data_IF_933336233308
#
_entry.id   IF_933336233308
#
_cell.length_a   1.000
_cell.length_b   1.000
_cell.length_c   1.000
_cell.angle_alpha   90.00
_cell.angle_beta   90.00
_cell.angle_gamma   90.00
#
_symmetry.space_group_name_H-M   'P 1'
#
loop_
_entity.id
_entity.type
_entity.pdbx_description
1 polymer ?
#
# COMPACT_ATOMS: atom_id res chain seq x y z
N UNK A 1 66.37 -20.41 62.27
CA UNK A 1 65.45 -19.83 60.72
C UNK A 1 64.85 -20.06 60.02
N UNK A 2 63.63 -19.81 60.74
CA UNK A 2 62.39 -20.77 59.82
C UNK A 2 61.84 -19.45 58.58
N UNK A 3 61.82 -19.60 57.71
CA UNK A 3 61.09 -18.73 56.57
C UNK A 3 59.67 -18.70 56.57
N UNK A 4 59.40 -17.34 57.07
CA UNK A 4 58.03 -16.68 56.82
C UNK A 4 57.37 -16.55 55.45
N UNK A 5 57.39 -17.33 54.67
CA UNK A 5 57.01 -17.27 53.02
C UNK A 5 55.53 -17.27 52.57
N UNK A 6 54.75 -17.34 53.37
CA UNK A 6 53.68 -17.74 53.54
C UNK A 6 52.53 -17.73 52.95
N UNK A 7 52.34 -16.07 53.69
CA UNK A 7 50.61 -14.92 53.58
C UNK A 7 50.87 -14.60 52.28
N UNK A 8 51.97 -14.20 51.73
CA UNK A 8 51.96 -13.55 50.10
C UNK A 8 51.05 -14.11 49.18
N UNK A 9 51.80 -15.00 48.92
CA UNK A 9 50.96 -16.18 47.47
C UNK A 9 49.32 -15.92 48.09
N UNK A 10 48.83 -16.42 48.97
CA UNK A 10 47.61 -16.41 49.10
C UNK A 10 46.53 -15.35 48.97
N UNK A 11 46.79 -14.26 49.81
CA UNK A 11 46.67 -12.85 49.32
C UNK A 11 46.47 -12.42 47.44
N UNK A 12 47.92 -12.75 46.73
CA UNK A 12 47.72 -12.27 45.24
C UNK A 12 46.52 -12.95 44.97
N UNK A 13 46.59 -14.45 45.22
CA UNK A 13 45.59 -15.40 44.38
C UNK A 13 44.44 -15.18 44.09
N UNK A 14 44.02 -14.24 45.87
CA UNK A 14 42.90 -13.91 45.89
C UNK A 14 42.19 -12.70 45.17
N UNK A 15 43.14 -12.30 45.06
CA UNK A 15 43.13 -11.02 43.80
C UNK A 15 42.65 -10.80 42.60
N UNK A 16 43.80 -11.94 41.86
CA UNK A 16 43.81 -12.39 40.89
C UNK A 16 42.85 -13.03 40.24
N UNK A 17 41.89 -14.14 40.91
CA UNK A 17 40.76 -14.75 41.56
C UNK A 17 39.48 -13.18 40.72
N UNK A 18 39.54 -12.28 42.20
CA UNK A 18 38.73 -11.18 42.00
C UNK A 18 38.57 -10.41 40.67
N UNK A 19 39.71 -10.18 39.88
CA UNK A 19 39.95 -9.10 38.79
C UNK A 19 39.13 -10.42 37.71
N UNK A 20 39.25 -11.46 37.58
CA UNK A 20 39.52 -12.42 36.49
C UNK A 20 37.51 -12.22 37.23
N UNK A 21 36.65 -12.89 37.66
CA UNK A 21 35.29 -13.04 38.34
C UNK A 21 34.86 -11.44 37.63
N UNK A 22 35.24 -10.22 38.54
CA UNK A 22 34.87 -9.32 37.85
C UNK A 22 34.99 -8.69 36.43
N UNK A 23 35.60 -9.19 35.38
CA UNK A 23 36.27 -9.17 34.16
C UNK A 23 35.03 -10.27 33.08
N UNK A 24 34.63 -11.12 33.66
CA UNK A 24 33.70 -12.11 34.05
C UNK A 24 32.43 -11.67 33.86
N UNK A 25 32.25 -11.05 34.53
CA UNK A 25 31.07 -10.50 35.17
C UNK A 25 30.70 -9.09 34.22
N UNK A 26 31.82 -8.43 34.05
CA UNK A 26 31.44 -6.92 32.69
C UNK A 26 31.40 -7.85 31.75
N UNK A 27 32.07 -8.77 31.23
CA UNK A 27 31.76 -9.50 29.59
C UNK A 27 30.34 -10.21 29.38
N UNK A 28 30.11 -10.77 30.33
CA UNK A 28 28.44 -11.09 30.34
C UNK A 28 27.24 -10.07 30.31
N UNK A 29 28.07 -9.17 31.11
CA UNK A 29 26.94 -7.83 30.89
C UNK A 29 27.06 -7.16 29.49
N UNK A 30 28.32 -6.95 29.10
CA UNK A 30 28.24 -6.45 27.97
C UNK A 30 27.51 -7.69 26.85
N UNK A 31 27.80 -8.40 26.70
CA UNK A 31 26.93 -9.30 25.88
C UNK A 31 26.09 -9.77 26.57
N UNK A 32 25.17 -9.37 26.92
CA UNK A 32 23.89 -9.06 27.50
C UNK A 32 23.03 -7.80 26.94
N UNK A 33 23.44 -6.78 26.80
CA UNK A 33 23.37 -5.38 26.40
C UNK A 33 23.81 -5.55 25.27
N UNK A 34 24.29 -6.19 24.69
CA UNK A 34 24.94 -6.19 23.01
C UNK A 34 23.46 -7.04 22.29
N UNK A 35 23.18 -8.44 22.46
CA UNK A 35 22.26 -8.71 22.14
C UNK A 35 20.89 -8.25 22.47
N UNK A 36 20.57 -7.44 23.73
CA UNK A 36 19.48 -6.83 23.84
C UNK A 36 19.34 -5.73 22.46
N UNK A 37 20.32 -5.07 21.98
CA UNK A 37 20.46 -4.09 21.35
C UNK A 37 20.28 -4.57 19.92
N UNK A 38 20.87 -5.52 19.82
CA UNK A 38 20.77 -6.35 18.50
C UNK A 38 19.01 -7.13 18.21
N UNK A 39 18.90 -7.10 19.14
CA UNK A 39 17.08 -7.63 18.98
C UNK A 39 16.24 -6.31 18.61
N UNK A 40 16.70 -5.29 19.50
CA UNK A 40 15.82 -4.45 19.51
C UNK A 40 16.16 -3.75 17.87
N UNK A 41 16.96 -3.40 17.62
CA UNK A 41 17.48 -3.49 16.50
C UNK A 41 16.57 -3.96 14.80
N UNK A 42 16.50 -5.49 15.05
CA UNK A 42 16.14 -6.32 14.48
C UNK A 42 14.26 -5.98 13.94
N UNK A 43 13.96 -5.84 15.26
CA UNK A 43 12.24 -5.83 15.61
C UNK A 43 12.02 -4.13 15.00
N UNK A 44 12.66 -3.13 15.71
CA UNK A 44 12.73 -2.02 14.65
C UNK A 44 12.56 -1.70 13.55
N UNK A 45 13.88 -2.72 12.33
CA UNK A 45 13.68 -2.96 10.78
C UNK A 45 12.49 -3.36 10.15
N UNK A 46 12.35 -4.77 11.13
CA UNK A 46 11.07 -5.26 10.76
C UNK A 46 9.44 -4.27 10.53
N UNK A 47 9.30 -3.65 11.83
CA UNK A 47 8.50 -2.42 11.72
C UNK A 47 8.27 -1.52 10.62
N UNK A 48 10.00 -1.04 10.48
CA UNK A 48 9.91 -0.59 9.47
C UNK A 48 9.73 -0.71 7.92
N UNK A 49 9.92 -1.49 7.61
CA UNK A 49 9.81 -2.58 6.81
C UNK A 49 7.71 -3.11 6.34
N UNK A 50 7.63 -3.19 7.56
CA UNK A 50 5.80 -3.70 7.45
C UNK A 50 5.52 -2.06 7.12
N UNK A 51 5.48 -1.11 8.06
CA UNK A 51 5.03 0.39 7.73
C UNK A 51 5.32 0.70 6.58
N UNK A 52 6.24 0.63 5.70
CA UNK A 52 6.55 0.89 4.02
C UNK A 52 5.81 0.24 3.11
N UNK A 53 5.60 -0.93 3.52
CA UNK A 53 5.09 -1.62 2.72
C UNK A 53 2.74 -1.69 2.37
N UNK A 54 2.67 -0.86 4.05
CA UNK A 54 1.44 -0.90 4.09
C UNK A 54 1.26 0.32 3.48
N UNK A 55 2.16 1.37 3.53
CA UNK A 55 2.27 2.92 3.46
C UNK A 55 2.09 2.71 1.11
N UNK A 56 2.61 2.02 0.68
CA UNK A 56 3.07 1.68 -0.55
C UNK A 56 1.69 0.96 -1.06
N UNK A 57 1.23 0.03 -0.49
CA UNK A 57 0.00 -0.72 -0.57
C UNK A 57 -1.05 0.43 -0.26
N UNK A 58 -1.28 1.03 0.37
CA UNK A 58 -2.56 2.36 0.82
C UNK A 58 -2.17 3.72 -0.54
N UNK A 59 -1.17 4.12 -0.53
CA UNK A 59 -0.62 5.27 -1.84
C UNK A 59 -1.59 4.04 -3.21
N UNK A 60 -1.46 2.92 -3.16
CA UNK A 60 -1.79 2.43 -4.71
C UNK A 60 -3.15 2.69 -4.70
N UNK A 61 -3.78 1.67 -3.97
CA UNK A 61 -5.44 1.76 -3.25
C UNK A 61 -5.67 3.10 -3.75
N UNK A 62 -5.29 4.40 -2.87
CA UNK A 62 -5.46 5.65 -2.81
C UNK A 62 -5.58 6.17 -4.22
N UNK A 63 -5.01 5.92 -5.02
CA UNK A 63 -4.62 6.30 -6.78
C UNK A 63 -5.80 5.36 -7.20
N UNK A 64 -6.29 3.92 -6.77
CA UNK A 64 -7.31 3.45 -7.82
C UNK A 64 -8.53 4.31 -7.31
N UNK A 65 -8.92 4.59 -5.59
CA UNK A 65 -9.82 5.12 -5.64
C UNK A 65 -10.48 6.85 -6.30
N UNK A 66 -9.12 7.43 -6.27
CA UNK A 66 -9.05 8.75 -6.97
C UNK A 66 -9.60 8.41 -8.48
N UNK A 67 -8.92 7.00 -8.94
CA UNK A 67 -9.09 7.09 -10.69
C UNK A 67 -10.47 6.47 -10.65
N UNK A 68 -11.59 5.52 -9.66
CA UNK A 68 -12.73 5.15 -9.91
C UNK A 68 -14.12 6.04 -9.50
N UNK A 69 -13.21 6.86 -8.34
CA UNK A 69 -14.23 7.96 -7.96
C UNK A 69 -13.97 9.36 -7.98
N UNK A 70 -13.19 9.58 -9.04
CA UNK A 70 -12.52 11.00 -8.94
C UNK A 70 -14.11 12.06 -9.70
N UNK A 71 -14.77 11.93 -10.03
CA UNK A 71 -16.11 12.25 -10.74
C UNK A 71 -17.11 12.64 -10.03
N UNK A 72 -17.71 13.56 -9.53
CA UNK A 72 -19.39 13.67 -8.51
C UNK A 72 -20.20 14.28 -9.84
N UNK A 73 -20.05 14.29 -11.24
CA UNK A 73 -20.93 15.20 -12.00
C UNK A 73 -20.93 13.91 -13.09
N UNK A 74 -21.56 13.26 -13.66
CA UNK A 74 -21.42 11.93 -14.63
C UNK A 74 -21.63 10.56 -14.55
N UNK A 75 -21.16 10.38 -15.73
CA UNK A 75 -21.92 8.91 -15.95
C UNK A 75 -21.18 7.70 -14.82
N UNK A 76 -21.83 7.32 -14.70
CA UNK A 76 -21.25 6.30 -13.44
C UNK A 76 -20.80 5.33 -13.82
N UNK A 77 -20.82 5.03 -15.42
CA UNK A 77 -20.64 3.80 -16.32
C UNK A 77 -19.37 4.10 -16.74
N UNK A 78 -18.54 3.18 -17.15
CA UNK A 78 -17.29 3.19 -18.16
C UNK A 78 -17.68 2.77 -19.39
N UNK A 79 -17.65 3.09 -20.70
CA UNK A 79 -17.69 2.91 -21.78
C UNK A 79 -16.86 1.68 -22.42
N UNK A 80 -17.36 0.79 -22.42
CA UNK A 80 -17.05 -0.33 -22.67
C UNK A 80 -16.23 -0.93 -24.78
N UNK A 81 -16.48 0.46 -25.03
CA UNK A 81 -16.17 0.57 -26.45
C UNK A 81 -14.56 -0.34 -27.09
N UNK A 82 -14.42 -1.16 -27.35
CA UNK A 82 -13.00 -1.92 -27.91
C UNK A 82 -12.53 -0.84 -29.01
N UNK A 83 -10.98 -0.47 -28.77
CA UNK A 83 -10.56 0.10 -30.58
C UNK A 83 -10.47 -0.68 -31.69
N UNK A 84 -11.44 -1.94 -31.30
CA UNK A 84 -11.76 -3.02 -32.71
C UNK A 84 -12.53 -2.28 -33.21
N UNK A 85 -13.61 -2.19 -32.54
CA UNK A 85 -15.31 -1.78 -32.94
C UNK A 85 -15.09 -0.17 -33.54
N UNK A 86 -14.16 0.76 -32.87
CA UNK A 86 -14.00 2.01 -32.94
C UNK A 86 -13.34 2.17 -34.38
N UNK A 87 -12.59 1.36 -34.80
CA UNK A 87 -11.83 1.20 -35.92
C UNK A 87 -12.48 1.05 -37.29
N UNK A 88 -13.63 0.10 -36.94
CA UNK A 88 -14.53 -0.13 -37.62
C UNK A 88 -15.69 0.38 -38.47
N UNK A 89 -15.77 1.52 -37.35
CA UNK A 89 -16.14 2.89 -37.46
C UNK A 89 -16.31 3.92 -38.06
N UNK A 90 -14.37 4.06 -37.85
CA UNK A 90 -13.92 5.31 -38.08
C UNK A 90 -13.42 4.67 -39.62
N UNK A 91 -13.48 3.27 -40.03
CA UNK A 91 -13.56 3.07 -41.66
C UNK A 91 -14.65 3.46 -42.39
N UNK A 92 -15.82 3.49 -41.31
CA UNK A 92 -17.63 3.74 -42.69
C UNK A 92 -17.39 5.31 -42.21
N UNK A 93 -16.96 5.89 -41.34
CA UNK A 93 -17.62 7.59 -41.33
C UNK A 93 -16.67 8.44 -41.30
N UNK A 94 -15.41 8.05 -41.59
CA UNK A 94 -13.99 9.05 -41.80
C UNK A 94 -13.38 10.57 -41.13
N UNK A 95 -14.16 10.30 -39.90
CA UNK A 95 -14.50 11.69 -38.64
C UNK A 95 -13.62 10.97 -37.63
N UNK A 96 -12.98 10.92 -37.04
CA UNK A 96 -12.40 10.30 -35.56
C UNK A 96 -13.05 11.17 -34.55
N UNK A 97 -13.80 10.90 -33.72
CA UNK A 97 -14.49 11.73 -32.72
C UNK A 97 -13.33 11.83 -31.66
N UNK A 98 -13.27 13.33 -30.73
CA UNK A 98 -12.47 13.04 -29.99
C UNK A 98 -13.25 12.30 -28.71
N UNK A 99 -14.28 12.28 -28.62
CA UNK A 99 -15.53 11.14 -27.58
C UNK A 99 -14.64 9.87 -27.51
N UNK A 100 -14.30 8.91 -28.67
CA UNK A 100 -13.61 7.86 -28.54
C UNK A 100 -12.01 7.89 -27.55
N UNK A 101 -11.14 8.84 -28.05
CA UNK A 101 -10.33 9.13 -27.47
C UNK A 101 -10.21 9.05 -26.19
N UNK A 102 -11.08 10.02 -25.45
CA UNK A 102 -11.47 10.16 -24.08
C UNK A 102 -12.23 9.29 -23.42
N UNK A 103 -13.03 8.31 -23.50
CA UNK A 103 -13.70 6.89 -23.85
C UNK A 103 -12.46 5.85 -23.18
N UNK A 104 -11.76 6.16 -24.39
CA UNK A 104 -10.61 5.39 -24.16
C UNK A 104 -9.98 4.86 -23.18
N UNK A 105 -9.00 6.86 -22.88
CA UNK A 105 -8.34 6.86 -21.89
C UNK A 105 -9.24 6.47 -20.45
N UNK A 106 -10.32 6.64 -20.31
CA UNK A 106 -11.00 6.61 -18.88
C UNK A 106 -11.21 4.92 -18.72
N UNK A 107 -11.24 4.01 -19.85
CA UNK A 107 -11.12 2.81 -19.96
C UNK A 107 -9.70 1.86 -19.44
N UNK A 108 -9.26 2.60 -20.18
CA UNK A 108 -7.58 1.77 -19.85
C UNK A 108 -7.49 2.68 -18.68
N UNK A 109 -7.53 3.81 -18.04
CA UNK A 109 -7.14 3.90 -16.60
C UNK A 109 -7.97 3.30 -15.31
N UNK A 110 -9.20 3.02 -15.86
CA UNK A 110 -10.12 2.06 -15.04
C UNK A 110 -9.30 0.28 -15.29
N UNK A 111 -9.16 -0.10 -16.10
CA UNK A 111 -8.30 -1.76 -16.20
C UNK A 111 -7.57 -1.59 -15.43
N UNK A 112 -6.36 -0.17 -15.32
CA UNK A 112 -5.28 0.04 -14.37
C UNK A 112 -5.36 -0.20 -13.00
N UNK A 113 -6.37 0.62 -12.78
CA UNK A 113 -6.78 0.61 -10.92
C UNK A 113 -7.70 -0.43 -10.40
N UNK A 114 -8.74 -1.32 -11.68
CA UNK A 114 -8.82 -2.42 -11.69
C UNK A 114 -7.78 -3.32 -11.27
N UNK A 115 -7.10 -3.73 -12.00
CA UNK A 115 -5.49 -4.55 -11.53
C UNK A 115 -4.85 -4.49 -10.41
N UNK A 116 -4.51 -2.88 -10.02
CA UNK A 116 -4.05 -2.28 -8.81
C UNK A 116 -4.75 -3.60 -7.74
N UNK A 117 -6.13 -3.07 -8.06
CA UNK A 117 -6.92 -3.84 -6.73
C UNK A 117 -6.98 -4.88 -6.50
N UNK A 118 -6.66 -5.67 -7.78
CA UNK A 118 -7.09 -7.21 -8.12
C UNK A 118 -5.62 -7.92 -6.82
N UNK A 119 -4.84 -6.88 -7.20
CA UNK A 119 -3.27 -7.13 -6.19
C UNK A 119 -3.30 -7.02 -5.38
N UNK A 120 -3.85 -6.02 -4.66
CA UNK A 120 -3.52 -5.52 -3.58
C UNK A 120 -4.71 -5.16 -2.72
N UNK A 121 -6.22 -5.00 -3.04
CA UNK A 121 -6.87 -5.08 -2.39
C UNK A 121 -7.24 -6.45 -1.35
N UNK A 122 -8.50 -5.85 -0.32
CA UNK A 122 -9.14 -7.15 0.59
C UNK A 122 -9.72 -8.24 -0.02
N UNK A 123 -10.73 -8.89 0.30
CA UNK A 123 -11.31 -9.89 -0.41
C UNK A 123 -12.40 -9.14 -1.15
N UNK A 124 -12.95 -8.70 -0.03
CA UNK A 124 -14.33 -7.56 -0.93
C UNK A 124 -14.12 -6.93 -1.95
N UNK A 125 -13.36 -6.53 -2.17
CA UNK A 125 -12.54 -5.37 -3.13
C UNK A 125 -12.00 -6.14 -4.45
N UNK A 126 -11.11 -7.45 -4.27
CA UNK A 126 -11.07 -7.93 -5.07
C UNK A 126 -12.84 -8.74 -5.74
N UNK A 127 -13.32 -9.18 -5.08
CA UNK A 127 -14.56 -9.86 -5.68
C UNK A 127 -15.41 -8.44 -6.52
N UNK A 128 -15.70 -7.53 -5.98
CA UNK A 128 -15.98 -6.12 -6.63
C UNK A 128 -14.98 -5.80 -8.19
N UNK A 129 -13.91 -5.61 -7.67
CA UNK A 129 -12.93 -5.23 -8.99
C UNK A 129 -13.10 -6.64 -9.78
N UNK A 130 -13.19 -7.74 -9.81
CA UNK A 130 -13.38 -8.81 -10.66
C UNK A 130 -14.60 -8.81 -11.18
N UNK A 131 -15.89 -8.33 -10.39
CA UNK A 131 -17.18 -8.30 -11.15
C UNK A 131 -17.12 -6.80 -12.20
N UNK A 132 -16.61 -5.90 -11.65
CA UNK A 132 -16.41 -4.68 -12.60
C UNK A 132 -15.27 -5.09 -14.34
N UNK A 133 -14.24 -5.63 -13.80
CA UNK A 133 -13.36 -6.55 -14.77
C UNK A 133 -14.15 -7.04 -15.74
N UNK A 134 -15.22 -8.34 -15.36
CA UNK A 134 -15.66 -9.04 -16.31
C UNK A 134 -17.06 -8.45 -16.86
N UNK A 135 -17.18 -7.19 -16.60
CA UNK A 135 -18.24 -6.72 -16.93
C UNK A 135 -17.82 -5.82 -18.22
N UNK A 136 -16.38 -5.40 -18.02
CA UNK A 136 -15.63 -4.55 -18.99
C UNK A 136 -15.38 -5.26 -20.04
N UNK A 137 -15.05 -6.58 -19.53
CA UNK A 137 -14.41 -7.45 -20.46
C UNK A 137 -15.56 -8.22 -21.56
N UNK A 138 -16.83 -8.23 -20.55
CA UNK A 138 -17.86 -8.99 -21.96
C UNK A 138 -18.29 -7.24 -22.57
N UNK A 139 -17.90 -6.11 -22.31
CA UNK A 139 -18.64 -5.24 -23.48
C UNK A 139 -19.91 -4.36 -22.75
N UNK A 140 -19.92 -4.48 -21.50
CA UNK A 140 -21.29 -4.08 -20.32
C UNK A 140 -21.00 -2.62 -20.05
N UNK A 141 -21.70 -2.37 -19.55
CA UNK A 141 -21.40 -1.04 -18.59
C UNK A 141 -20.87 -1.15 -17.27
N UNK A 142 -19.97 -0.79 -16.76
CA UNK A 142 -19.55 -0.98 -15.82
C UNK A 142 -19.89 0.07 -14.67
N UNK A 143 -19.95 -0.31 -13.31
CA UNK A 143 -20.23 0.50 -12.18
C UNK A 143 -19.28 0.59 -10.94
N UNK A 144 -18.63 1.07 -11.03
CA UNK A 144 -17.70 1.05 -9.76
C UNK A 144 -18.32 1.69 -8.21
N UNK A 145 -19.50 2.34 -8.85
CA UNK A 145 -19.67 3.04 -6.92
C UNK A 145 -19.53 2.35 -5.93
N UNK A 146 -20.08 0.93 -5.62
CA UNK A 146 -19.64 0.34 -4.82
C UNK A 146 -18.23 0.15 -4.57
N UNK A 147 -17.13 -0.45 -5.50
CA UNK A 147 -15.82 -0.62 -5.58
C UNK A 147 -15.02 0.62 -4.52
N UNK A 148 -15.71 1.88 -5.22
CA UNK A 148 -15.13 3.20 -4.80
C UNK A 148 -15.55 3.14 -3.07
N UNK A 149 -16.81 3.27 -2.61
CA UNK A 149 -17.56 3.06 -1.02
C UNK A 149 -16.05 2.22 -0.80
N UNK A 150 -16.23 0.72 -1.28
CA UNK A 150 -15.65 -0.41 0.07
C UNK A 150 -13.54 0.40 0.01
N UNK A 151 -13.46 0.70 -1.22
CA UNK A 151 -11.89 1.15 -1.28
C UNK A 151 -11.91 2.74 0.30
N UNK A 152 -12.92 3.80 -0.33
CA UNK A 152 -12.94 4.71 0.47
C UNK A 152 -12.91 4.33 2.05
N UNK A 153 -13.68 3.51 2.37
CA UNK A 153 -13.86 2.95 3.61
C UNK A 153 -12.31 2.16 4.13
N UNK A 154 -11.97 1.44 3.32
CA UNK A 154 -10.79 0.95 3.76
C UNK A 154 -9.86 1.78 3.73
N UNK A 155 -9.73 3.13 3.44
CA UNK A 155 -8.68 4.23 3.06
C UNK A 155 -8.99 5.12 4.70
N UNK A 156 -10.14 5.00 5.02
CA UNK A 156 -10.23 5.66 6.26
C UNK A 156 -10.11 4.79 7.20
N UNK A 157 -10.09 3.69 7.68
CA UNK A 157 -10.15 2.68 8.60
C UNK A 157 -8.47 2.67 8.74
N UNK A 158 -7.45 2.56 7.60
CA UNK A 158 -6.43 2.45 7.24
C UNK A 158 -5.76 3.53 8.33
N UNK A 159 -6.00 4.72 7.86
CA UNK A 159 -5.78 6.14 8.48
C UNK A 159 -6.28 6.29 9.90
N UNK A 160 -6.64 4.98 10.54
CA UNK A 160 -7.67 5.31 11.70
C UNK A 160 -8.46 6.43 11.87
N UNK A 161 -9.21 6.90 10.80
CA UNK A 161 -10.51 8.17 10.75
C UNK A 161 -11.86 7.29 10.79
N UNK A 162 -12.77 8.06 11.80
CA UNK A 162 -13.74 7.42 12.09
C UNK A 162 -14.72 7.49 11.08
N UNK A 163 -15.41 6.39 10.52
CA UNK A 163 -16.40 6.41 9.20
C UNK A 163 -17.01 7.52 9.07
N UNK A 164 -17.88 8.03 7.76
CA UNK A 164 -18.15 8.65 7.11
C UNK A 164 -19.65 8.60 7.97
N UNK A 165 -20.39 9.60 8.71
CA UNK A 165 -21.60 10.13 9.06
C UNK A 165 -22.83 9.53 8.40
N UNK A 166 -23.66 8.21 8.79
CA UNK A 166 -24.75 8.16 7.82
C UNK A 166 -25.46 9.49 7.24
N UNK A 167 -25.81 10.22 7.98
CA UNK A 167 -26.85 11.61 7.52
C UNK A 167 -25.85 12.28 6.25
N UNK A 168 -24.41 11.91 6.31
CA UNK A 168 -23.81 12.43 5.18
C UNK A 168 -24.15 11.93 3.85
N UNK A 169 -24.81 12.82 2.44
CA UNK A 169 -25.22 11.92 1.07
C UNK A 169 -23.95 12.17 0.97
N UNK A 170 -23.47 11.28 0.43
CA UNK A 170 -22.51 11.69 -0.57
C UNK A 170 -22.58 11.23 -2.29
N UNK A 171 -22.82 11.94 -3.35
CA UNK A 171 -22.87 11.85 -4.33
C UNK A 171 -22.42 10.74 -4.58
N UNK A 172 -22.89 9.87 -5.53
CA UNK A 172 -22.53 8.84 -6.56
C UNK A 172 -21.16 9.10 -7.12
N UNK A 173 -19.99 8.47 -6.82
CA UNK A 173 -19.17 8.83 -7.48
C UNK A 173 -18.35 7.76 -8.18
N UNK A 174 -17.82 8.40 -10.08
CA UNK A 174 -17.56 7.78 -11.03
C UNK A 174 -16.21 8.16 -11.15
N UNK A 175 -15.69 7.67 -12.86
CA UNK A 175 -14.26 7.12 -13.09
C UNK A 175 -13.83 9.21 -13.55
N UNK A 176 -12.73 9.31 -12.85
CA UNK A 176 -12.05 10.50 -13.21
C UNK A 176 -12.10 11.25 -14.67
N UNK A 177 -12.26 11.67 -14.87
CA UNK A 177 -12.37 12.57 -16.31
C UNK A 177 -10.89 13.33 -16.80
N UNK A 178 -10.05 12.49 -17.43
CA UNK A 178 -8.67 12.98 -17.49
C UNK A 178 -8.73 14.37 -18.37
N UNK A 179 -8.05 15.15 -17.89
CA UNK A 179 -8.08 16.08 -18.11
C UNK A 179 -7.76 16.40 -19.93
N UNK A 180 -7.81 16.83 -20.77
CA UNK A 180 -7.16 16.98 -21.96
C UNK A 180 -5.88 17.47 -21.74
N UNK A 181 -4.66 17.25 -21.86
CA UNK A 181 -3.22 17.73 -22.12
C UNK A 181 -3.49 18.39 -23.14
N UNK A 182 -3.65 20.01 -23.00
CA UNK A 182 -4.21 21.16 -23.26
C UNK A 182 -2.58 20.90 -24.10
N UNK A 183 -2.64 21.06 -25.35
CA UNK A 183 -1.04 21.17 -26.25
C UNK A 183 -0.53 22.74 -26.40
N UNK A 184 0.12 22.56 -25.56
CA UNK A 184 1.16 23.95 -25.29
C UNK A 184 1.23 24.64 -26.82
N UNK A 185 1.15 25.79 -27.02
CA UNK A 185 1.83 26.41 -28.20
C UNK A 185 2.90 26.44 -27.90
#
# INVERSE_FOLDING_TARGET
GGSELAPIGRAQIVRLKMNIAQQLVGAITLLGVGIRLLVMQTLQQRRERENRQINERLRTLMAAYKTLGGSFTGELGVDPSHRRDLRQREDADGIAEPRSDRARRIRDAVEAALSDILLLGTDEQVRLATRAANELAQGRPVHTHELVVSLRDFVREALDLAPIPADLQIPPQGPTRPVASGGGK
#
